data_IF_542378257319
#
_entry.id   IF_542378257319
#
_cell.length_a   1.000
_cell.length_b   1.000
_cell.length_c   1.000
_cell.angle_alpha   90.00
_cell.angle_beta   90.00
_cell.angle_gamma   90.00
#
_symmetry.space_group_name_H-M   'P 1'
#
loop_
_entity.id
_entity.type
_entity.pdbx_description
1 polymer ?
#
# COMPACT_ATOMS: atom_id res chain seq x y z
N UNK A 1 -27.76 -31.52 1.81
CA UNK A 1 -27.11 -30.35 1.13
C UNK A 1 -28.15 -29.13 1.90
N UNK A 2 -28.05 -28.39 2.63
CA UNK A 2 -28.54 -27.22 2.93
C UNK A 2 -28.45 -26.06 1.79
N UNK A 3 -29.82 -25.74 1.85
CA UNK A 3 -30.34 -24.54 0.08
C UNK A 3 -29.83 -23.58 1.45
N UNK A 4 -28.95 -22.02 0.72
CA UNK A 4 -28.61 -21.16 1.14
C UNK A 4 -30.51 -20.17 0.49
N UNK A 5 -31.19 -20.00 1.79
CA UNK A 5 -32.85 -19.34 2.02
C UNK A 5 -32.05 -18.29 2.28
N UNK A 6 -31.41 -17.65 3.07
CA UNK A 6 -30.83 -16.09 3.45
C UNK A 6 -29.85 -16.05 3.39
N UNK A 7 -29.22 -15.34 1.78
CA UNK A 7 -27.68 -14.86 1.27
C UNK A 7 -27.36 -14.13 2.61
N UNK A 8 -27.96 -13.04 3.43
CA UNK A 8 -27.24 -11.91 4.30
C UNK A 8 -26.57 -12.79 5.49
N UNK A 9 -27.25 -13.65 6.17
CA UNK A 9 -26.63 -14.50 7.02
C UNK A 9 -25.86 -15.30 6.62
N UNK A 10 -26.26 -16.12 5.80
CA UNK A 10 -24.64 -17.11 5.36
C UNK A 10 -23.32 -15.76 4.77
N UNK A 11 -23.69 -14.61 4.27
CA UNK A 11 -22.58 -13.98 4.20
C UNK A 11 -22.13 -13.29 5.10
N UNK A 12 -22.12 -13.36 6.32
CA UNK A 12 -21.53 -13.11 7.41
C UNK A 12 -20.91 -14.76 8.24
N UNK A 13 -21.37 -15.26 8.04
CA UNK A 13 -21.11 -16.60 8.46
C UNK A 13 -19.96 -17.64 7.54
N UNK A 14 -19.60 -16.96 5.99
CA UNK A 14 -18.76 -16.77 4.91
C UNK A 14 -17.87 -16.22 5.35
N UNK A 15 -17.98 -15.24 5.69
CA UNK A 15 -16.90 -13.74 5.71
C UNK A 15 -15.85 -14.24 7.32
N UNK A 16 -16.68 -14.59 8.64
CA UNK A 16 -16.35 -15.04 9.64
C UNK A 16 -14.92 -16.41 9.37
N UNK A 17 -15.76 -17.54 8.64
CA UNK A 17 -14.39 -18.53 8.13
C UNK A 17 -14.01 -18.16 6.96
N UNK A 18 -14.03 -17.28 6.09
CA UNK A 18 -12.54 -16.98 5.80
C UNK A 18 -12.04 -16.27 6.63
N UNK A 19 -11.94 -14.94 7.54
CA UNK A 19 -10.98 -14.15 8.48
C UNK A 19 -10.30 -15.27 8.73
N UNK A 20 -10.88 -16.76 9.58
CA UNK A 20 -10.01 -17.21 10.46
C UNK A 20 -9.11 -18.20 9.83
N UNK A 21 -9.29 -18.10 8.55
CA UNK A 21 -8.30 -18.92 7.51
C UNK A 21 -7.35 -17.90 6.51
N UNK A 22 -7.64 -16.49 6.89
CA UNK A 22 -7.09 -15.49 6.50
C UNK A 22 -5.90 -15.23 7.44
N UNK A 23 -6.09 -15.18 8.74
CA UNK A 23 -5.39 -14.78 9.95
C UNK A 23 -4.47 -16.28 9.88
N UNK A 24 -4.52 -17.58 9.97
CA UNK A 24 -3.85 -18.42 9.92
C UNK A 24 -2.65 -18.25 8.66
N UNK A 25 -2.95 -17.72 7.34
CA UNK A 25 -2.48 -17.46 6.22
C UNK A 25 -1.13 -16.34 6.81
N UNK A 26 -1.92 -15.46 7.43
CA UNK A 26 -0.99 -14.07 8.22
C UNK A 26 0.25 -14.56 8.81
N UNK A 27 0.08 -15.73 9.69
CA UNK A 27 0.73 -15.96 10.16
C UNK A 27 2.14 -16.28 9.71
N UNK A 28 1.73 -17.27 8.64
CA UNK A 28 2.85 -17.96 7.66
C UNK A 28 3.25 -17.07 6.81
N UNK A 29 2.67 -16.17 5.80
CA UNK A 29 2.87 -14.87 5.06
C UNK A 29 3.60 -13.57 5.97
N UNK A 30 3.52 -13.55 6.92
CA UNK A 30 4.61 -12.05 7.91
C UNK A 30 3.36 -11.21 7.21
N UNK A 31 1.45 -11.24 6.59
CA UNK A 31 1.25 -10.10 5.98
C UNK A 31 -0.40 -10.31 6.53
N UNK A 32 -0.79 -9.34 7.22
CA UNK A 32 -2.27 -9.27 7.86
C UNK A 32 -3.52 -9.20 6.05
N UNK A 33 -4.53 -10.51 6.43
CA UNK A 33 -5.32 -9.88 4.96
C UNK A 33 -6.62 -10.00 5.59
N UNK A 34 -7.82 -9.19 5.07
CA UNK A 34 -8.83 -8.94 5.40
C UNK A 34 -10.09 -8.72 4.70
N UNK A 35 -11.11 -9.82 4.93
CA UNK A 35 -12.25 -9.15 3.45
C UNK A 35 -12.56 -7.97 3.94
N UNK A 36 -12.75 -7.35 2.40
CA UNK A 36 -13.12 -6.05 2.90
C UNK A 36 -14.91 -6.16 2.43
N UNK A 37 -14.70 -6.67 1.41
CA UNK A 37 -16.20 -6.97 1.00
C UNK A 37 -16.90 -8.12 0.44
N UNK A 38 -17.92 -9.44 0.65
CA UNK A 38 -18.20 -9.77 -0.33
C UNK A 38 -19.61 -9.63 -1.13
N UNK A 39 -19.61 -10.15 -2.47
CA UNK A 39 -20.66 -9.83 -3.22
C UNK A 39 -21.14 -11.25 -3.51
N UNK A 40 -22.37 -11.18 -3.53
CA UNK A 40 -23.36 -12.12 -4.44
C UNK A 40 -23.53 -11.72 -6.08
N UNK A 41 -23.30 -12.50 -6.74
CA UNK A 41 -23.79 -12.14 -8.36
C UNK A 41 -25.45 -12.63 -8.17
N UNK A 42 -26.43 -12.17 -8.26
CA UNK A 42 -27.39 -12.25 -8.94
C UNK A 42 -27.83 -13.67 -8.82
N UNK A 43 -28.29 -14.35 -9.58
CA UNK A 43 -28.76 -15.46 -10.49
C UNK A 43 -27.87 -16.75 -10.23
N UNK A 44 -26.58 -16.21 -10.53
CA UNK A 44 -25.51 -17.63 -10.46
C UNK A 44 -25.00 -18.25 -9.57
N UNK A 45 -25.12 -17.58 -8.54
CA UNK A 45 -24.51 -18.22 -6.90
C UNK A 45 -22.97 -17.84 -7.01
N UNK A 46 -22.54 -16.52 -7.71
CA UNK A 46 -21.00 -16.73 -7.52
C UNK A 46 -21.21 -15.68 -6.89
N UNK A 47 -19.58 -16.05 -5.65
CA UNK A 47 -19.61 -14.96 -4.82
C UNK A 47 -18.20 -14.39 -5.39
N UNK A 48 -18.01 -13.21 -5.08
CA UNK A 48 -16.68 -12.15 -5.62
C UNK A 48 -15.98 -11.92 -3.94
N UNK A 49 -15.21 -11.51 -3.69
CA UNK A 49 -14.39 -11.86 -2.24
C UNK A 49 -13.20 -10.46 -3.43
N UNK A 50 -13.44 -9.46 -2.13
CA UNK A 50 -12.35 -8.56 -2.10
C UNK A 50 -11.86 -8.58 -0.46
N UNK A 51 -10.62 -9.01 -0.80
CA UNK A 51 -9.13 -8.90 -0.23
C UNK A 51 -8.63 -7.80 0.15
N UNK A 52 -8.60 -7.39 1.43
CA UNK A 52 -7.51 -6.20 1.36
C UNK A 52 -6.35 -6.07 2.67
N UNK A 53 -4.97 -6.21 1.94
CA UNK A 53 -3.78 -6.55 2.37
C UNK A 53 -3.70 -5.19 3.43
N UNK A 54 -2.94 -5.75 4.43
CA UNK A 54 -3.31 -4.81 5.68
C UNK A 54 -1.59 -4.85 6.69
N UNK A 55 -1.02 -3.84 7.11
CA UNK A 55 -0.04 -4.07 7.32
C UNK A 55 -0.10 -3.13 8.71
N UNK A 56 0.80 -3.77 9.84
CA UNK A 56 0.61 -2.97 11.27
C UNK A 56 1.38 -1.20 11.12
N UNK A 57 0.77 -0.48 11.51
CA UNK A 57 0.71 0.80 11.67
C UNK A 57 2.00 1.34 12.28
N UNK A 58 3.29 1.85 11.64
CA UNK A 58 4.56 2.31 12.60
C UNK A 58 4.11 2.92 13.77
N UNK A 59 3.32 3.48 13.77
CA UNK A 59 3.11 4.93 14.47
C UNK A 59 2.24 4.80 15.60
N UNK A 60 1.10 3.25 15.58
CA UNK A 60 -0.02 2.72 16.54
C UNK A 60 0.69 1.28 16.99
N UNK A 61 1.23 1.18 18.52
CA UNK A 61 1.31 -0.54 18.22
C UNK A 61 -0.59 -0.88 18.19
N UNK A 62 -0.47 -2.21 17.57
CA UNK A 62 -1.95 -3.21 17.61
C UNK A 62 -2.75 -2.19 15.99
N UNK A 63 -2.32 -1.25 15.55
CA UNK A 63 -3.53 -1.19 14.47
C UNK A 63 -2.46 -1.02 13.33
N UNK A 64 -3.71 -1.65 12.48
CA UNK A 64 -3.14 -1.64 11.06
C UNK A 64 -4.16 -0.80 10.03
N UNK A 65 -3.29 -0.68 9.26
CA UNK A 65 -3.98 0.09 8.02
C UNK A 65 -3.61 -0.77 6.60
N UNK A 66 -4.66 -0.26 5.54
CA UNK A 66 -4.36 -1.09 4.07
C UNK A 66 -3.08 -0.43 3.98
N UNK A 67 -2.79 -1.77 2.48
CA UNK A 67 -1.13 -2.09 2.27
C UNK A 67 -1.51 -0.84 0.77
N UNK A 68 -0.86 0.05 0.64
CA UNK A 68 -0.98 1.22 -0.61
C UNK A 68 -0.52 0.29 -1.85
N UNK A 69 -1.58 0.73 -2.96
CA UNK A 69 -1.26 0.37 -4.44
C UNK A 69 0.29 0.44 -4.89
N UNK A 70 0.94 1.59 -4.29
CA UNK A 70 1.99 2.03 -4.84
C UNK A 70 3.44 1.31 -3.64
N UNK A 71 2.89 1.06 -2.49
CA UNK A 71 4.18 -0.21 -2.40
C UNK A 71 3.30 -1.95 -2.07
N UNK A 72 2.81 -1.72 -2.71
CA UNK A 72 2.49 -3.22 -3.37
C UNK A 72 3.21 -3.86 -4.07
N UNK A 73 3.99 -5.13 -3.91
CA UNK A 73 4.84 -5.70 -4.56
C UNK A 73 6.68 -4.63 -4.42
N UNK A 74 6.52 -4.14 -3.25
CA UNK A 74 7.67 -3.26 -3.24
C UNK A 74 9.06 -3.69 -4.04
N UNK A 75 9.29 -4.84 -3.48
CA UNK A 75 10.86 -5.86 -3.45
C UNK A 75 10.94 -5.75 -5.07
N UNK A 76 9.63 -6.46 -6.01
CA UNK A 76 9.79 -6.67 -7.07
C UNK A 76 10.04 -4.81 -7.73
N UNK A 77 9.13 -3.97 -7.55
CA UNK A 77 9.35 -3.02 -7.87
C UNK A 77 10.99 -2.08 -8.04
N UNK A 78 11.41 -2.42 -6.76
CA UNK A 78 12.75 -1.68 -6.40
C UNK A 78 13.78 -2.54 -7.20
N UNK A 79 13.67 -3.68 -7.81
CA UNK A 79 14.47 -4.42 -8.32
C UNK A 79 14.39 -4.16 -9.86
N UNK A 80 12.72 -3.72 -10.53
CA UNK A 80 12.42 -3.36 -12.13
C UNK A 80 13.09 -2.05 -12.43
N UNK A 81 12.84 -0.99 -10.86
CA UNK A 81 13.40 0.18 -11.22
C UNK A 81 15.58 0.77 -10.14
N UNK A 82 15.69 -0.07 -9.99
CA UNK A 82 16.92 0.03 -9.34
C UNK A 82 16.78 1.55 -8.23
N UNK A 83 15.74 0.96 -7.28
CA UNK A 83 15.44 1.77 -5.92
C UNK A 83 15.96 1.14 -4.71
N UNK A 84 16.69 1.85 -4.05
CA UNK A 84 16.74 1.12 -2.93
C UNK A 84 15.66 0.82 -2.18
N UNK A 85 15.59 -0.05 -1.30
CA UNK A 85 14.43 -0.58 -0.64
C UNK A 85 13.74 0.44 0.40
N UNK A 86 15.15 0.58 1.42
CA UNK A 86 14.73 1.87 2.67
C UNK A 86 14.40 2.60 2.36
N UNK A 87 14.09 3.60 1.06
CA UNK A 87 13.75 4.48 0.87
C UNK A 87 12.10 4.41 1.20
N UNK A 88 11.35 3.33 1.10
CA UNK A 88 10.08 3.80 1.71
C UNK A 88 9.43 4.15 2.81
N UNK A 89 8.92 5.02 2.86
CA UNK A 89 8.05 6.01 3.83
C UNK A 89 8.92 7.12 4.66
N UNK A 90 10.42 7.03 3.62
CA UNK A 90 11.58 8.40 4.42
C UNK A 90 10.77 9.60 3.57
N UNK A 91 11.30 10.75 4.29
CA UNK A 91 11.01 11.67 4.31
C UNK A 91 12.14 12.43 3.97
N UNK A 92 11.83 13.50 2.60
CA UNK A 92 13.15 14.41 1.84
C UNK A 92 12.81 15.73 1.83
N UNK A 93 13.56 16.80 2.64
CA UNK A 93 13.35 18.05 1.80
C UNK A 93 13.86 18.33 0.58
N UNK A 94 12.76 18.40 -0.06
CA UNK A 94 13.64 18.92 -1.73
C UNK A 94 12.91 19.67 -2.39
N UNK A 95 13.71 20.75 -3.28
CA UNK A 95 13.20 21.76 -4.09
C UNK A 95 13.27 20.90 -5.58
N UNK A 96 12.32 20.75 -6.01
CA UNK A 96 12.11 20.35 -7.27
C UNK A 96 11.89 20.98 -8.50
N UNK A 97 12.16 20.94 -9.70
CA UNK A 97 11.55 22.44 -10.59
C UNK A 97 10.01 21.74 -11.36
N UNK A 98 9.29 22.68 -10.80
CA UNK A 98 7.88 22.77 -11.48
C UNK A 98 6.89 22.09 -9.94
N UNK A 99 7.53 22.11 -8.97
CA UNK A 99 6.84 21.90 -7.64
C UNK A 99 6.68 22.53 -6.30
N UNK A 100 6.27 22.80 -5.82
CA UNK A 100 6.77 23.81 -4.66
C UNK A 100 7.82 23.44 -4.01
N UNK A 101 8.72 24.52 -3.76
CA UNK A 101 9.82 24.49 -3.34
C UNK A 101 10.10 24.55 -1.85
N UNK A 102 11.28 23.73 -0.91
CA UNK A 102 11.62 23.90 0.30
C UNK A 102 10.80 22.92 1.18
N UNK A 103 9.47 21.65 0.70
CA UNK A 103 8.81 21.36 0.54
C UNK A 103 9.59 19.80 1.20
N UNK A 104 8.87 18.92 2.26
CA UNK A 104 9.14 17.70 2.87
C UNK A 104 8.26 16.77 2.15
N UNK A 105 8.46 15.83 1.15
CA UNK A 105 7.81 14.99 0.39
C UNK A 105 8.12 13.27 0.91
N UNK A 106 7.11 12.58 1.65
CA UNK A 106 7.44 11.28 1.82
C UNK A 106 7.10 10.15 0.87
N UNK A 107 8.03 9.08 0.36
CA UNK A 107 7.98 8.63 -0.40
C UNK A 107 6.66 7.46 -0.40
N UNK A 108 5.82 7.28 -1.04
CA UNK A 108 4.86 6.49 -0.85
C UNK A 108 4.67 5.22 -1.50
N UNK A 109 5.61 4.76 -2.41
CA UNK A 109 6.26 3.78 -3.41
C UNK A 109 6.55 4.26 -4.89
N UNK A 110 6.06 2.95 -5.62
CA UNK A 110 6.01 3.21 -6.99
C UNK A 110 4.94 2.77 -7.77
N UNK A 111 4.59 3.57 -8.72
CA UNK A 111 3.25 3.70 -9.48
C UNK A 111 3.34 2.22 -9.91
N UNK A 112 4.45 1.60 -10.88
CA UNK A 112 3.86 0.29 -11.48
C UNK A 112 5.62 -0.37 -11.78
N UNK A 113 5.11 -1.76 -12.19
CA UNK A 113 6.69 -2.48 -12.85
C UNK A 113 7.28 -2.18 -14.20
N UNK A 114 6.03 -1.61 -14.84
CA UNK A 114 6.30 -1.15 -15.96
C UNK A 114 7.50 -0.02 -16.44
N UNK A 115 8.55 -0.15 -17.17
CA UNK A 115 9.21 1.04 -17.46
C UNK A 115 8.78 2.19 -17.76
N UNK A 116 9.15 3.41 -16.83
CA UNK A 116 8.75 4.53 -16.75
C UNK A 116 9.58 5.72 -16.69
N UNK A 117 9.49 7.26 -16.98
CA UNK A 117 10.17 7.78 -17.22
C UNK A 117 10.10 8.68 -15.61
N UNK A 118 9.27 8.57 -14.49
CA UNK A 118 8.81 9.12 -13.41
C UNK A 118 7.89 7.81 -12.66
N UNK A 119 8.31 6.36 -12.08
CA UNK A 119 7.76 5.60 -11.35
C UNK A 119 7.68 6.02 -9.88
N UNK A 120 8.48 7.15 -9.15
CA UNK A 120 8.27 7.06 -8.04
C UNK A 120 7.32 7.87 -7.71
N UNK A 121 6.36 7.68 -6.54
CA UNK A 121 5.51 8.54 -6.17
C UNK A 121 5.84 8.95 -4.76
N UNK A 122 5.70 10.40 -4.79
CA UNK A 122 6.35 11.05 -3.51
C UNK A 122 4.96 11.83 -3.51
N UNK A 123 4.64 12.50 -1.74
CA UNK A 123 3.23 12.99 -1.50
C UNK A 123 4.21 14.13 -0.64
N UNK A 124 3.60 15.57 -0.73
CA UNK A 124 3.75 16.37 -0.20
C UNK A 124 3.14 16.30 1.39
N UNK A 125 3.65 16.22 2.54
CA UNK A 125 3.41 15.58 3.65
C UNK A 125 2.21 17.25 4.57
N UNK A 126 2.17 18.50 3.92
CA UNK A 126 1.69 19.72 4.09
C UNK A 126 0.35 19.65 3.59
N UNK A 127 0.62 19.32 2.04
CA UNK A 127 -0.48 19.62 1.04
C UNK A 127 -1.41 18.66 1.13
N UNK A 128 -0.60 17.32 0.78
CA UNK A 128 -1.25 15.39 0.74
C UNK A 128 -1.13 15.35 -0.66
N UNK A 129 -0.89 16.54 -1.39
CA UNK A 129 -0.48 16.08 -3.06
C UNK A 129 0.21 15.02 -3.22
N UNK A 130 -0.32 14.73 -4.40
CA UNK A 130 0.62 13.15 -5.00
C UNK A 130 1.67 14.06 -6.23
N UNK A 131 2.30 13.63 -6.13
CA UNK A 131 3.40 13.63 -7.69
C UNK A 131 4.51 12.31 -8.22
N UNK A 132 4.59 12.55 -9.27
CA UNK A 132 5.27 11.83 -10.05
C UNK A 132 6.98 11.90 -10.42
N UNK A 133 7.69 11.55 -9.74
CA UNK A 133 9.59 12.07 -9.89
C UNK A 133 10.12 11.01 -10.38
N UNK A 134 11.62 11.13 -11.06
CA UNK A 134 12.12 9.92 -11.38
C UNK A 134 12.89 9.48 -10.48
N UNK A 135 13.57 8.27 -10.66
CA UNK A 135 14.40 7.40 -9.69
C UNK A 135 15.75 8.27 -9.72
N UNK A 136 15.98 9.00 -10.71
CA UNK A 136 17.15 9.32 -10.43
C UNK A 136 17.71 10.99 -9.23
N UNK A 137 16.07 11.98 -9.37
CA UNK A 137 16.49 12.77 -8.66
C UNK A 137 16.04 12.12 -6.77
N UNK A 138 15.13 11.18 -6.60
CA UNK A 138 14.80 10.67 -5.59
C UNK A 138 16.84 10.18 -5.14
N UNK A 139 17.64 9.65 -6.14
CA UNK A 139 18.54 8.91 -5.79
C UNK A 139 19.51 9.98 -5.04
N UNK A 140 19.27 11.21 -5.90
CA UNK A 140 20.04 12.38 -5.51
C UNK A 140 20.17 12.69 -4.30
N UNK A 141 18.25 12.87 -3.90
CA UNK A 141 17.94 13.45 -2.73
C UNK A 141 18.60 12.67 -1.30
N UNK A 142 18.50 11.36 -1.73
CA UNK A 142 18.38 10.35 -0.80
C UNK A 142 20.25 10.19 -0.20
N UNK A 143 21.29 10.86 -1.08
CA UNK A 143 22.41 10.68 -1.01
C UNK A 143 22.93 11.83 -0.18
N UNK A 144 22.79 12.57 -0.80
CA UNK A 144 23.03 14.33 -0.16
C UNK A 144 22.18 14.58 1.12
N UNK A 145 21.98 13.56 2.01
CA UNK A 145 21.61 14.09 3.85
C UNK A 145 20.16 15.15 3.49
N UNK A 146 19.46 15.42 2.77
CA UNK A 146 18.20 15.38 2.36
C UNK A 146 17.00 14.85 2.96
N UNK A 147 17.52 13.88 3.88
CA UNK A 147 15.86 13.20 4.98
C UNK A 147 16.14 13.94 5.60
N UNK A 148 14.66 13.56 6.15
CA UNK A 148 13.98 14.42 7.42
C UNK A 148 13.90 13.33 8.46
N UNK A 149 14.35 13.41 9.75
CA UNK A 149 14.08 12.20 10.17
C UNK A 149 13.34 12.97 11.35
N UNK A 150 12.08 12.13 12.09
CA UNK A 150 11.33 12.29 13.07
C UNK A 150 10.18 13.15 13.07
N UNK A 151 9.20 13.07 14.12
CA UNK A 151 7.77 13.61 13.57
C UNK A 151 7.56 15.23 13.44
N UNK A 152 7.10 15.81 12.53
CA UNK A 152 7.14 17.16 12.39
C UNK A 152 5.62 16.87 12.14
#
# INVERSE_FOLDING_TARGET
MALIHNIKQQQDLIIAEFNDVLKQMSDVLGIDCKIRDLRVHGDSGTFYVDLQLMHEDPSVEGAYVPVSKYEFDWDNKCKKHLVPKEILHKKYRMSLTGLPKNRIYEVLGIYSTRKQKYPVIIQDTLTKKIWKVSVDILIKHSKNGSEVSGII
#
